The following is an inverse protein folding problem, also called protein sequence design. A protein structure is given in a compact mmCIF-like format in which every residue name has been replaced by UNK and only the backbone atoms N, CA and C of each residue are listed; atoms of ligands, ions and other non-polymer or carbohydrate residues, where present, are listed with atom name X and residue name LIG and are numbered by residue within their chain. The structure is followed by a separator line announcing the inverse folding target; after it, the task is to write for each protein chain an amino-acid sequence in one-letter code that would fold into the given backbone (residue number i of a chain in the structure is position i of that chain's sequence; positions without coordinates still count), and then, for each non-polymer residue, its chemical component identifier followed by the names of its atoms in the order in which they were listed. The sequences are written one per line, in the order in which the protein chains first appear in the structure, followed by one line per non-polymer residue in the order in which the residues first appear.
data_IF_659042635060
#
_entry.id   IF_659042635060
#
_cell.length_a   1.000
_cell.length_b   1.000
_cell.length_c   1.000
_cell.angle_alpha   90.00
_cell.angle_beta   90.00
_cell.angle_gamma   90.00
#
_symmetry.space_group_name_H-M   'P 1'
#
loop_
_entity.id
_entity.type
_entity.pdbx_description
1 polymer ?
#
# COMPACT_ATOMS: atom_id res chain seq x y z
N UNK A 1 -21.12 1.05 -3.84
CA UNK A 1 -21.05 0.02 -1.92
C UNK A 1 -19.74 0.67 -1.35
N UNK A 2 -19.54 0.75 -0.39
CA UNK A 2 -18.02 1.06 0.12
C UNK A 2 -16.86 0.40 0.04
N UNK A 3 -17.31 -0.78 0.28
CA UNK A 3 -16.68 -2.17 0.38
C UNK A 3 -15.53 -2.37 -1.15
N UNK A 4 -16.45 -2.28 -1.87
CA UNK A 4 -16.34 -2.72 -3.49
C UNK A 4 -15.21 -1.44 -3.71
N UNK A 5 -15.23 -0.28 -2.73
CA UNK A 5 -14.54 1.17 -3.52
C UNK A 5 -13.31 0.65 -2.75
N UNK A 6 -13.24 0.32 -1.48
CA UNK A 6 -12.26 -0.01 -0.83
C UNK A 6 -11.12 -1.06 -1.58
N UNK A 7 -11.98 -2.38 -2.08
CA UNK A 7 -11.71 -3.13 -2.71
C UNK A 7 -11.09 -3.03 -4.05
N UNK A 8 -11.58 -1.63 -4.65
CA UNK A 8 -11.04 -1.15 -5.90
C UNK A 8 -9.30 -0.55 -5.01
N UNK A 9 -9.23 0.42 -4.35
CA UNK A 9 -8.27 1.53 -3.83
C UNK A 9 -7.33 -0.23 -3.56
N UNK A 10 -7.53 -1.27 -2.97
CA UNK A 10 -6.36 -2.02 -2.56
C UNK A 10 -5.93 -2.30 -3.92
N UNK A 11 -6.47 -2.90 -4.89
CA UNK A 11 -6.36 -3.68 -6.25
C UNK A 11 -5.45 -2.66 -6.74
N UNK A 12 -5.85 -1.04 -6.73
CA UNK A 12 -4.79 -0.23 -7.56
C UNK A 12 -3.23 -0.37 -6.73
N UNK A 13 -3.15 -0.32 -5.13
CA UNK A 13 -2.29 -0.63 -4.18
C UNK A 13 -1.70 -1.96 -4.96
N UNK A 14 -2.13 -2.90 -5.17
CA UNK A 14 -0.92 -4.26 -5.57
C UNK A 14 -0.83 -3.89 -6.70
N UNK A 15 -1.43 -3.81 -8.49
CA UNK A 15 -0.90 -3.28 -9.24
C UNK A 15 0.28 -2.23 -9.25
N UNK A 16 -0.20 -0.94 -8.52
CA UNK A 16 1.19 -0.16 -8.62
C UNK A 16 2.85 -0.78 -7.90
N UNK A 17 2.28 -1.31 -6.75
CA UNK A 17 3.48 -2.35 -6.11
C UNK A 17 4.24 -3.23 -7.07
N UNK A 18 3.27 -3.94 -8.34
CA UNK A 18 3.48 -4.76 -8.82
C UNK A 18 4.90 -4.21 -9.89
N UNK A 19 3.89 -3.07 -10.70
CA UNK A 19 4.72 -2.54 -11.52
C UNK A 19 5.35 -1.67 -11.22
N UNK A 20 5.70 -1.36 -9.90
CA UNK A 20 6.33 0.18 -9.49
C UNK A 20 5.96 1.20 -10.21
N UNK A 21 4.34 1.77 -10.07
CA UNK A 21 4.02 2.84 -11.05
C UNK A 21 3.70 3.89 -9.78
N UNK A 22 4.51 5.09 -9.70
CA UNK A 22 4.36 5.62 -8.91
C UNK A 22 2.90 6.55 -9.35
N UNK A 23 2.49 6.64 -10.63
CA UNK A 23 1.35 7.23 -10.86
C UNK A 23 0.03 6.98 -10.31
N UNK A 24 0.20 4.81 -10.70
CA UNK A 24 -0.93 4.27 -9.96
C UNK A 24 -0.86 4.25 -8.06
N UNK A 25 0.09 4.58 -7.77
CA UNK A 25 -0.02 4.83 -5.99
C UNK A 25 -0.08 5.97 -5.99
N UNK A 26 0.19 6.80 -6.30
CA UNK A 26 -0.16 8.05 -5.95
C UNK A 26 -2.09 8.70 -5.88
N UNK A 27 -2.84 7.34 -6.59
CA UNK A 27 -4.41 7.55 -6.15
C UNK A 27 -4.60 6.82 -5.42
N UNK A 28 -4.14 5.63 -4.67
CA UNK A 28 -3.82 5.47 -3.15
C UNK A 28 -4.28 6.17 -2.31
N UNK A 29 -3.57 6.87 -1.88
CA UNK A 29 -3.19 7.78 -0.73
C UNK A 29 -3.95 9.28 -1.02
N UNK A 30 -3.95 9.55 0.39
CA UNK A 30 -4.40 11.18 0.33
C UNK A 30 -3.54 11.83 0.44
N UNK A 31 -3.42 12.61 0.46
CA UNK A 31 -2.28 13.93 0.29
C UNK A 31 -1.68 13.99 1.68
N UNK A 32 -2.48 13.80 2.89
CA UNK A 32 -1.69 13.58 4.36
C UNK A 32 -1.24 12.44 4.37
N UNK A 33 -1.06 11.58 3.52
CA UNK A 33 -1.08 10.12 4.33
C UNK A 33 0.68 10.06 5.14
N UNK A 34 0.98 8.84 5.73
CA UNK A 34 2.38 8.90 5.78
C UNK A 34 2.44 7.41 5.98
N UNK A 35 3.20 6.79 5.75
CA UNK A 35 3.86 5.60 5.61
C UNK A 35 4.72 5.39 6.54
N UNK A 36 4.68 4.19 7.48
CA UNK A 36 5.63 3.85 8.61
C UNK A 36 6.18 2.16 8.23
N UNK A 37 7.00 2.24 9.21
CA UNK A 37 7.76 0.64 9.39
C UNK A 37 9.01 0.97 10.24
N UNK A 38 9.10 -0.18 10.45
CA UNK A 38 10.60 -0.42 10.92
C UNK A 38 11.84 -0.76 9.75
N UNK A 39 13.06 0.31 10.47
CA UNK A 39 13.97 0.15 9.36
C UNK A 39 14.99 -0.82 9.89
N UNK A 40 15.66 -0.84 9.06
CA UNK A 40 17.02 -2.13 9.39
C UNK A 40 17.50 -1.78 10.88
N UNK A 41 17.50 -0.49 11.03
CA UNK A 41 18.62 0.08 11.93
C UNK A 41 17.71 0.11 13.30
N UNK A 42 16.54 -0.34 13.27
CA UNK A 42 15.44 -0.90 14.82
C UNK A 42 14.85 0.68 14.66
N UNK A 43 14.78 1.55 13.70
CA UNK A 43 14.37 2.86 14.02
C UNK A 43 13.07 3.42 12.96
N UNK A 44 12.35 4.21 13.43
CA UNK A 44 11.27 4.58 12.87
C UNK A 44 11.46 4.98 11.34
N UNK A 45 11.03 4.54 10.22
CA UNK A 45 10.89 5.06 9.10
C UNK A 45 9.49 5.73 8.46
N UNK A 46 9.19 6.89 8.84
CA UNK A 46 8.12 7.74 8.55
C UNK A 46 8.25 8.37 7.30
N UNK A 47 7.47 8.16 6.28
CA UNK A 47 7.38 9.06 4.70
C UNK A 47 6.53 9.24 4.48
N UNK A 48 6.36 10.82 4.38
CA UNK A 48 5.05 11.16 3.50
C UNK A 48 4.63 10.28 2.31
N UNK A 49 3.78 11.15 1.69
CA UNK A 49 3.11 9.83 0.63
C UNK A 49 3.31 10.71 -0.64
N UNK A 50 3.97 12.08 -0.92
CA UNK A 50 4.84 12.28 -2.03
C UNK A 50 6.40 11.52 -2.07
N UNK A 51 7.20 11.45 -0.94
CA UNK A 51 8.30 10.71 -0.71
C UNK A 51 8.02 8.87 -1.16
N UNK A 52 7.25 8.64 -0.52
CA UNK A 52 7.15 7.05 -0.80
C UNK A 52 6.50 7.26 -2.44
N UNK A 53 5.39 7.81 -3.07
CA UNK A 53 5.22 7.48 -4.36
C UNK A 53 6.50 7.51 -5.01
N UNK A 54 7.15 8.28 -5.03
CA UNK A 54 8.28 8.40 -5.70
C UNK A 54 9.12 7.50 -6.02
N UNK A 55 9.58 7.29 -4.57
CA UNK A 55 10.29 5.90 -4.10
C UNK A 55 10.02 4.70 -4.90
N UNK A 56 8.50 4.45 -4.81
CA UNK A 56 7.70 3.22 -5.84
C UNK A 56 8.11 3.38 -7.43
N UNK A 57 7.93 4.97 -7.48
CA UNK A 57 8.32 4.75 -8.94
C UNK A 57 9.34 5.02 -9.66
N UNK A 58 10.41 4.64 -8.42
CA UNK A 58 12.00 4.79 -9.07
C UNK A 58 12.50 3.11 -9.01
N UNK A 59 12.20 2.56 -7.70
CA UNK A 59 12.58 1.52 -7.20
C UNK A 59 12.96 0.39 -8.02
N UNK A 60 12.24 0.31 -8.97
CA UNK A 60 12.15 -0.87 -9.64
C UNK A 60 12.13 -1.16 -10.85
N UNK A 61 12.59 0.00 -11.74
CA UNK A 61 12.01 0.25 -13.44
C UNK A 61 12.00 -0.92 -14.53
N UNK A 62 12.65 -1.81 -13.81
CA UNK A 62 12.42 -2.99 -14.53
C UNK A 62 11.28 -4.45 -14.19
N UNK A 63 10.60 -3.73 -12.89
CA UNK A 63 9.52 -4.41 -12.33
C UNK A 63 8.76 -5.38 -13.22
N UNK A 64 8.11 -4.94 -14.47
CA UNK A 64 6.81 -5.35 -15.33
C UNK A 64 8.09 -6.57 -16.13
N UNK A 65 9.28 -6.76 -15.99
CA UNK A 65 9.93 -7.66 -16.62
C UNK A 65 10.55 -8.77 -15.65
N UNK A 66 10.72 -8.65 -14.50
CA UNK A 66 10.54 -9.46 -13.35
C UNK A 66 9.68 -10.70 -13.24
N UNK A 67 9.55 -11.57 -13.35
CA UNK A 67 8.72 -12.63 -13.54
C UNK A 67 8.79 -13.44 -11.47
N UNK A 68 8.74 -12.49 -11.13
CA UNK A 68 8.41 -12.50 -9.03
C UNK A 68 6.62 -13.24 -9.20
N UNK A 69 6.27 -13.72 -8.21
CA UNK A 69 5.03 -14.09 -8.18
C UNK A 69 4.62 -12.78 -7.17
N UNK A 70 3.21 -12.48 -7.52
CA UNK A 70 2.45 -11.41 -6.92
C UNK A 70 2.05 -11.77 -5.50
N UNK A 71 1.40 -12.87 -5.72
CA UNK A 71 0.87 -13.22 -4.14
C UNK A 71 0.12 -12.39 -3.23
N UNK A 72 -1.08 -11.57 -4.08
CA UNK A 72 -1.56 -10.53 -3.65
C UNK A 72 -2.76 -11.25 -2.96
N UNK A 73 -3.16 -11.03 -1.30
CA UNK A 73 -4.32 -10.84 -0.51
C UNK A 73 -4.34 -9.68 0.51
N UNK A 74 -6.11 -10.10 -0.15
CA UNK A 74 -6.64 -9.04 1.08
C UNK A 74 -7.10 -10.00 2.44
N UNK A 75 -6.61 -9.99 3.56
CA UNK A 75 -6.73 -10.55 4.56
C UNK A 75 -8.28 -10.32 5.39
N UNK A 76 -8.28 -9.25 5.28
CA UNK A 76 -9.57 -8.40 6.10
C UNK A 76 -9.34 -7.09 5.63
N UNK A 77 -11.41 -6.29 5.68
CA UNK A 77 -11.68 -5.27 6.10
C UNK A 77 -12.52 -5.04 6.85
N UNK A 78 -12.54 -4.00 7.57
CA UNK A 78 -13.04 -3.71 8.94
C UNK A 78 -13.47 -2.46 9.01
N UNK A 79 -14.65 -2.16 9.05
CA UNK A 79 -15.42 -0.32 8.86
C UNK A 79 -15.80 -0.32 10.47
N UNK A 80 -15.54 0.98 10.53
CA UNK A 80 -15.59 1.52 12.21
C UNK A 80 -16.45 2.52 11.68
N UNK A 81 -17.67 3.00 11.64
CA UNK A 81 -18.54 4.15 11.06
C UNK A 81 -18.27 4.13 9.97
N UNK A 82 -18.75 5.40 9.56
CA UNK A 82 -19.51 5.88 7.81
C UNK A 82 -18.36 6.05 6.95
N UNK A 83 -16.93 6.35 7.87
CA UNK A 83 -16.21 7.60 6.97
C UNK A 83 -14.60 6.55 7.32
N UNK A 84 -14.57 5.22 7.72
CA UNK A 84 -13.25 4.53 8.95
C UNK A 84 -13.31 3.18 8.63
N UNK A 85 -12.24 2.88 7.52
CA UNK A 85 -11.99 1.74 7.70
C UNK A 85 -10.56 1.12 7.61
N UNK A 86 -10.34 -0.18 8.25
CA UNK A 86 -9.01 -0.71 8.18
C UNK A 86 -8.73 -1.83 7.30
N UNK A 87 -7.94 -2.27 6.56
CA UNK A 87 -7.52 -3.47 6.00
C UNK A 87 -6.37 -3.93 6.19
N UNK A 88 -6.39 -5.25 5.76
CA UNK A 88 -5.00 -6.07 6.71
C UNK A 88 -4.59 -6.67 5.04
N UNK A 89 -3.46 -6.43 4.42
CA UNK A 89 -3.26 -7.15 3.09
C UNK A 89 -1.90 -7.40 3.41
N UNK A 90 -1.99 -8.47 2.19
CA UNK A 90 -0.53 -9.36 1.25
C UNK A 90 -0.10 -9.30 0.58
N UNK A 91 1.13 -9.13 0.15
CA UNK A 91 1.31 -8.86 -1.40
C UNK A 91 3.39 -8.90 -1.25
N UNK A 92 3.50 -9.81 -2.60
CA UNK A 92 4.93 -10.07 -2.91
C UNK A 92 5.81 -8.51 -3.32
N UNK A 93 6.82 -8.14 -2.99
CA UNK A 93 7.29 -7.10 -3.93
C UNK A 93 8.64 -7.48 -3.99
N UNK A 94 9.24 -7.94 -5.21
CA UNK A 94 10.52 -8.83 -5.38
C UNK A 94 10.55 -10.05 -4.50
N UNK A 95 11.73 -10.26 -3.81
CA UNK A 95 11.84 -11.01 -2.25
C UNK A 95 11.52 -10.95 -0.88
N UNK A 96 10.45 -9.76 -1.29
CA UNK A 96 10.06 -9.28 0.21
C UNK A 96 8.80 -9.13 0.02
N UNK A 97 7.98 -10.22 1.33
CA UNK A 97 6.67 -10.52 1.19
C UNK A 97 6.09 -9.52 2.84
N UNK A 98 5.46 -8.47 1.93
CA UNK A 98 4.70 -7.36 2.76
C UNK A 98 3.23 -7.66 3.65
N UNK A 99 3.53 -7.64 4.60
CA UNK A 99 2.06 -7.68 5.22
C UNK A 99 1.71 -6.34 5.75
N UNK A 100 0.82 -5.43 5.40
CA UNK A 100 -0.27 -3.85 5.62
C UNK A 100 -0.50 -3.87 6.02
N UNK A 101 -1.00 -3.19 7.15
CA UNK A 101 -2.13 -2.21 7.94
C UNK A 101 -2.21 -0.97 6.77
N UNK A 102 -3.38 -0.74 6.41
CA UNK A 102 -4.18 0.14 5.62
C UNK A 102 -5.06 0.80 6.32
N UNK A 103 -5.21 2.06 6.78
CA UNK A 103 -6.20 2.82 7.76
C UNK A 103 -6.61 3.89 6.64
N UNK A 104 -8.01 3.70 6.28
CA UNK A 104 -8.61 4.12 5.06
C UNK A 104 -9.69 5.60 6.07
N UNK A 105 -9.58 6.34 4.89
CA UNK A 105 -10.97 7.94 5.37
C UNK A 105 -11.73 8.07 3.63
N UNK A 106 -12.57 8.13 4.59
CA UNK A 106 -13.73 8.57 3.18
C UNK A 106 -13.44 10.39 3.44
N UNK A 107 -12.68 11.26 2.15
CA UNK A 107 -12.63 12.54 2.84
C UNK A 107 -13.49 13.12 0.92
N UNK A 108 -14.22 13.77 1.26
CA UNK A 108 -15.39 14.39 0.27
C UNK A 108 -15.31 13.45 -1.02
N UNK A 109 -16.19 12.65 -0.24
CA UNK A 109 -16.58 11.70 -0.88
C UNK A 109 -15.78 10.58 -1.43
N UNK A 110 -14.70 10.47 -0.97
CA UNK A 110 -13.25 9.63 -1.80
C UNK A 110 -12.74 8.73 -0.92
N UNK A 111 -12.64 7.09 -1.05
CA UNK A 111 -11.90 6.15 -0.44
C UNK A 111 -10.52 6.81 -0.38
N UNK A 112 -9.58 6.71 0.75
CA UNK A 112 -8.24 6.39 0.44
C UNK A 112 -7.63 5.99 1.26
N UNK A 113 -6.62 5.37 1.27
CA UNK A 113 -5.38 5.53 2.55
C UNK A 113 -5.07 6.55 3.09
N UNK A 114 -5.02 6.41 4.64
CA UNK A 114 -4.58 7.95 5.26
C UNK A 114 -2.74 7.50 5.79
N UNK A 115 -2.83 6.31 5.95
CA UNK A 115 -1.40 5.83 6.56
C UNK A 115 -1.74 4.47 6.59
N UNK A 116 -0.54 3.94 6.74
CA UNK A 116 0.11 2.40 6.29
C UNK A 116 1.02 1.66 7.41
N UNK A 117 1.22 1.28 8.08
CA UNK A 117 2.39 0.16 8.57
C UNK A 117 2.43 -0.60 8.40
N UNK A 118 3.96 -1.36 7.84
CA UNK A 118 3.85 -2.32 7.24
C UNK A 118 5.18 -2.98 7.83
N UNK A 119 5.31 -4.26 7.26
CA UNK A 119 6.14 -5.57 8.14
C UNK A 119 6.17 -6.43 6.64
N UNK A 120 7.83 -6.46 6.47
CA UNK A 120 8.61 -6.76 5.54
C UNK A 120 9.37 -8.29 6.05
N UNK A 121 9.42 -9.27 4.99
CA UNK A 121 9.96 -10.71 5.21
C UNK A 121 10.68 -10.77 4.50
N UNK A 122 11.96 -11.18 4.34
CA UNK A 122 12.26 -11.89 3.13
C UNK A 122 12.31 -13.10 2.48
N UNK A 123 11.91 -13.31 1.49
CA UNK A 123 11.56 -14.91 1.02
C UNK A 123 12.78 -15.25 -0.13
N UNK A 124 12.75 -16.48 -0.41
CA UNK A 124 13.98 -17.41 -0.96
C UNK A 124 12.72 -17.33 -2.14
#
# INVERSE_FOLDING_TARGET
MDKNEIIGVIQTYFDASFESSGEKMARVFHDAAHIYGLGEDGKLADMPKDFFVKMVGTARPDAPKLEYPRDDEIISIDFTGDNTAVARVKLRVGKTMFTDMLCFLKLDGKWGVISKVYSGVQVE
#
